data_IF_623986452800
#
_entry.id   IF_623986452800
#
_cell.length_a   1.000
_cell.length_b   1.000
_cell.length_c   1.000
_cell.angle_alpha   90.00
_cell.angle_beta   90.00
_cell.angle_gamma   90.00
#
_symmetry.space_group_name_H-M   'P 1'
#
loop_
_entity.id
_entity.type
_entity.pdbx_description
1 polymer ?
#
# COMPACT_ATOMS: atom_id res chain seq x y z
N UNK A 1 21.05 37.35 36.69
CA UNK A 1 19.55 37.16 38.03
C UNK A 1 18.64 37.13 37.06
N UNK A 2 18.06 35.66 36.38
CA UNK A 2 16.71 35.65 36.16
C UNK A 2 16.35 33.93 35.96
N UNK A 3 15.69 33.24 36.64
CA UNK A 3 15.01 32.00 36.78
C UNK A 3 14.84 31.25 35.88
N UNK A 4 15.56 30.18 36.08
CA UNK A 4 15.47 28.37 36.20
C UNK A 4 14.24 28.21 36.63
N UNK A 5 13.02 28.28 35.62
CA UNK A 5 12.18 27.46 35.35
C UNK A 5 12.20 26.14 35.32
N UNK A 6 12.16 25.23 36.53
CA UNK A 6 11.58 24.43 36.74
C UNK A 6 10.87 23.27 36.01
N UNK A 7 11.20 22.16 34.99
CA UNK A 7 10.15 21.14 34.35
C UNK A 7 9.58 19.90 35.77
N UNK A 8 7.99 20.69 35.52
CA UNK A 8 7.00 19.90 35.82
C UNK A 8 7.35 17.86 35.84
N UNK A 9 7.99 17.36 36.69
CA UNK A 9 7.48 15.76 36.94
C UNK A 9 6.72 15.31 36.56
N UNK A 10 6.22 14.61 34.94
CA UNK A 10 5.20 14.49 35.11
C UNK A 10 5.46 12.29 35.53
N UNK A 11 4.28 12.33 36.74
CA UNK A 11 4.01 11.11 37.63
C UNK A 11 3.46 9.98 36.47
N UNK A 12 4.60 8.70 37.27
CA UNK A 12 4.63 7.25 36.35
C UNK A 12 3.56 6.96 37.15
N UNK A 13 2.34 6.60 36.62
CA UNK A 13 1.08 5.76 37.40
C UNK A 13 1.41 3.97 37.34
N UNK A 14 1.27 3.57 38.28
CA UNK A 14 1.73 1.42 38.36
C UNK A 14 0.16 1.15 37.98
N UNK A 15 -0.27 0.94 37.15
CA UNK A 15 -1.72 0.01 36.78
C UNK A 15 -1.10 -1.68 37.27
N UNK A 16 -1.82 -1.79 38.42
CA UNK A 16 -1.72 -3.03 38.63
C UNK A 16 -1.77 -4.51 37.77
N UNK A 17 -0.86 -5.17 37.94
CA UNK A 17 -0.74 -6.78 37.57
C UNK A 17 -2.27 -7.05 38.37
N UNK A 18 -3.21 -7.97 37.41
CA UNK A 18 -4.10 -8.93 37.59
C UNK A 18 -4.00 -9.80 36.97
N UNK A 19 -3.15 -10.54 37.37
CA UNK A 19 -3.08 -12.22 36.90
C UNK A 19 -4.57 -12.97 37.24
N UNK A 20 -5.32 -13.46 36.02
CA UNK A 20 -6.54 -14.26 36.46
C UNK A 20 -6.25 -15.53 35.63
N UNK A 21 -5.46 -16.24 36.41
CA UNK A 21 -6.08 -18.17 36.66
C UNK A 21 -7.78 -18.63 36.21
N UNK A 22 -7.93 -18.21 35.84
CA UNK A 22 -9.36 -19.57 35.72
C UNK A 22 -8.88 -20.56 34.81
N UNK A 23 -8.93 -21.88 35.53
CA UNK A 23 -8.53 -23.14 34.44
C UNK A 23 -9.70 -23.54 33.61
N UNK A 24 -9.76 -24.60 32.79
CA UNK A 24 -10.48 -25.44 32.12
C UNK A 24 -11.34 -26.19 32.34
N UNK A 25 -12.68 -25.70 31.82
CA UNK A 25 -13.31 -26.87 31.57
C UNK A 25 -13.65 -27.56 30.10
N UNK A 26 -12.45 -29.22 29.65
CA UNK A 26 -12.69 -29.95 28.89
C UNK A 26 -14.30 -30.30 28.71
N UNK A 27 -15.03 -29.73 28.19
CA UNK A 27 -16.32 -30.10 27.76
C UNK A 27 -15.89 -30.35 26.20
N UNK A 28 -15.42 -31.80 26.15
CA UNK A 28 -15.55 -32.70 25.14
C UNK A 28 -17.36 -32.24 24.40
N UNK A 29 -17.46 -32.28 23.08
CA UNK A 29 -18.26 -32.47 22.22
C UNK A 29 -18.26 -32.78 20.95
N UNK A 30 -17.96 -33.95 20.48
CA UNK A 30 -17.60 -34.29 18.84
C UNK A 30 -18.80 -34.08 18.32
N UNK A 31 -19.27 -32.71 17.68
CA UNK A 31 -20.06 -32.78 16.74
C UNK A 31 -19.91 -32.59 15.19
N UNK A 32 -19.22 -34.02 15.04
CA UNK A 32 -19.22 -34.27 13.39
C UNK A 32 -20.66 -33.77 12.72
N UNK A 33 -20.47 -32.42 12.66
CA UNK A 33 -21.75 -31.69 11.31
C UNK A 33 -20.55 -32.05 9.97
N UNK A 34 -21.34 -32.97 9.17
CA UNK A 34 -21.02 -33.14 8.21
C UNK A 34 -21.89 -32.26 7.08
N UNK A 35 -21.75 -30.70 7.27
CA UNK A 35 -22.58 -29.83 6.12
C UNK A 35 -21.96 -30.09 4.94
N UNK A 36 -22.40 -30.84 4.30
CA UNK A 36 -22.09 -31.13 2.65
C UNK A 36 -22.72 -29.85 2.24
N UNK A 37 -21.40 -28.98 1.83
CA UNK A 37 -21.88 -28.10 1.17
C UNK A 37 -22.05 -28.64 -0.88
N UNK A 38 -23.08 -28.13 -1.23
CA UNK A 38 -23.34 -28.65 -2.75
C UNK A 38 -22.07 -27.54 -3.13
N UNK A 39 -20.74 -28.26 -3.60
CA UNK A 39 -20.26 -27.50 -4.88
C UNK A 39 -20.44 -27.06 -5.63
N UNK A 40 -21.17 -25.62 -5.59
CA UNK A 40 -21.38 -24.97 -6.90
C UNK A 40 -20.31 -24.84 -7.63
N UNK A 41 -20.14 -25.72 -9.00
CA UNK A 41 -19.09 -25.96 -9.64
C UNK A 41 -19.57 -24.69 -10.66
N UNK A 42 -18.82 -23.37 -9.91
CA UNK A 42 -18.94 -22.18 -10.93
C UNK A 42 -17.82 -22.31 -11.32
N UNK A 43 -17.47 -23.26 -12.90
CA UNK A 43 -16.59 -23.05 -13.58
C UNK A 43 -16.56 -21.91 -13.62
N UNK A 44 -15.45 -20.61 -13.59
CA UNK A 44 -15.10 -19.59 -14.11
C UNK A 44 -14.54 -19.83 -15.60
N UNK A 45 -15.14 -19.10 -16.49
CA UNK A 45 -14.44 -18.82 -17.78
C UNK A 45 -13.05 -18.73 -18.20
N UNK A 46 -12.87 -19.53 -19.23
CA UNK A 46 -11.11 -19.94 -19.28
C UNK A 46 -10.56 -18.68 -19.59
N UNK A 47 -9.79 -18.39 -19.05
CA UNK A 47 -8.21 -17.37 -19.03
C UNK A 47 -8.21 -16.49 -19.96
N UNK A 48 -8.35 -15.55 -20.50
CA UNK A 48 -7.95 -14.23 -20.67
C UNK A 48 -6.59 -14.46 -20.28
N UNK A 49 -5.64 -14.59 -21.66
CA UNK A 49 -4.15 -14.43 -21.26
C UNK A 49 -3.44 -13.56 -20.66
N UNK A 50 -3.53 -12.86 -19.95
CA UNK A 50 -2.78 -11.43 -19.17
C UNK A 50 -2.99 -11.12 -17.95
N UNK A 51 -4.26 -11.56 -16.99
CA UNK A 51 -4.31 -11.03 -15.74
C UNK A 51 -4.62 -11.54 -14.32
N UNK A 52 -3.53 -12.66 -14.09
CA UNK A 52 -3.87 -13.14 -12.48
C UNK A 52 -2.71 -12.93 -11.59
N UNK A 53 -1.41 -12.32 -12.51
CA UNK A 53 -0.12 -12.31 -11.76
C UNK A 53 -0.41 -10.60 -11.39
N UNK A 54 -0.76 -9.99 -11.40
CA UNK A 54 -0.37 -7.87 -11.10
C UNK A 54 -1.47 -8.10 -9.82
N UNK A 55 -2.88 -9.11 -9.76
CA UNK A 55 -3.48 -8.98 -8.94
C UNK A 55 -2.47 -9.48 -7.32
N UNK A 56 -1.32 -10.11 -7.43
CA UNK A 56 -1.02 -10.64 -6.29
C UNK A 56 0.14 -9.48 -6.07
N UNK A 57 0.69 -9.17 -6.73
CA UNK A 57 2.12 -8.04 -6.66
C UNK A 57 1.43 -6.90 -6.03
N UNK A 58 0.16 -6.73 -6.26
CA UNK A 58 -0.60 -4.95 -5.83
C UNK A 58 -0.54 -4.87 -4.10
N UNK A 59 -0.05 -5.97 -3.31
CA UNK A 59 -0.80 -6.07 -1.93
C UNK A 59 0.36 -5.46 -0.99
N UNK A 60 2.13 -5.25 -1.55
CA UNK A 60 2.78 -4.86 -1.01
C UNK A 60 3.91 -4.03 -0.93
N UNK A 61 3.25 -2.95 -1.43
CA UNK A 61 4.35 -2.03 -2.79
C UNK A 61 4.52 -2.53 -4.38
N UNK A 62 4.17 -2.78 -4.86
CA UNK A 62 4.18 -3.39 -6.58
C UNK A 62 5.54 -2.49 -6.64
N UNK A 63 6.74 -3.96 -6.67
CA UNK A 63 7.93 -3.89 -6.55
C UNK A 63 8.36 -2.94 -8.14
N UNK A 64 6.99 -3.10 -9.30
CA UNK A 64 6.84 -2.51 -11.04
C UNK A 64 6.97 -1.42 -10.48
N UNK A 65 6.52 -0.65 -9.60
CA UNK A 65 5.92 0.71 -9.58
C UNK A 65 6.86 1.77 -8.68
N UNK A 66 7.53 0.73 -7.82
CA UNK A 66 8.90 1.70 -7.43
C UNK A 66 10.02 1.47 -8.45
N UNK A 67 10.23 0.40 -9.04
CA UNK A 67 11.38 0.33 -10.31
C UNK A 67 11.17 1.32 -11.17
N UNK A 68 9.47 1.76 -11.84
CA UNK A 68 9.41 2.82 -12.94
C UNK A 68 9.98 3.99 -11.93
N UNK A 69 9.55 4.53 -11.12
CA UNK A 69 9.85 5.57 -10.30
C UNK A 69 11.22 5.59 -10.29
N UNK A 70 11.99 4.87 -9.84
CA UNK A 70 13.49 5.04 -9.48
C UNK A 70 14.33 5.00 -11.34
N UNK A 71 14.08 4.22 -12.39
CA UNK A 71 14.11 4.23 -13.43
C UNK A 71 13.64 5.32 -14.36
N UNK A 72 13.10 6.53 -13.84
CA UNK A 72 11.96 7.35 -14.78
C UNK A 72 11.51 8.71 -14.07
N UNK A 73 11.21 8.31 -12.78
CA UNK A 73 10.51 9.51 -12.54
C UNK A 73 11.54 10.06 -11.72
N UNK A 74 11.98 9.55 -10.61
CA UNK A 74 13.38 10.08 -9.18
C UNK A 74 14.68 11.15 -10.45
N UNK A 75 14.73 11.14 -11.54
CA UNK A 75 15.86 11.65 -12.30
C UNK A 75 15.38 13.23 -12.25
N UNK A 76 14.28 13.58 -12.24
CA UNK A 76 13.66 14.77 -11.85
C UNK A 76 13.17 15.24 -10.65
N UNK A 77 12.22 14.11 -10.05
CA UNK A 77 11.72 14.23 -8.98
C UNK A 77 12.05 14.18 -7.66
N UNK A 78 13.51 13.86 -7.48
CA UNK A 78 14.25 13.62 -6.33
C UNK A 78 15.74 14.89 -6.35
N UNK A 79 15.55 15.55 -7.98
CA UNK A 79 16.60 16.07 -7.56
C UNK A 79 16.79 17.30 -8.16
N UNK A 80 15.38 17.61 -8.04
CA UNK A 80 14.72 19.55 -7.77
C UNK A 80 14.24 19.77 -9.21
N UNK A 81 14.47 18.77 -10.28
CA UNK A 81 14.21 19.40 -11.63
C UNK A 81 12.45 19.04 -11.31
N UNK A 82 11.84 18.86 -11.28
CA UNK A 82 11.02 18.60 -11.10
C UNK A 82 10.22 18.55 -9.38
N UNK A 83 8.58 18.89 -9.02
CA UNK A 83 8.67 19.18 -7.85
C UNK A 83 8.57 17.88 -6.95
N UNK A 84 9.07 17.24 -5.83
CA UNK A 84 9.03 16.63 -5.22
C UNK A 84 7.47 15.50 -5.02
N UNK A 85 7.73 14.58 -5.81
CA UNK A 85 6.13 13.75 -5.48
C UNK A 85 5.85 12.84 -4.72
N UNK A 86 6.79 11.86 -3.80
CA UNK A 86 6.74 11.28 -2.45
C UNK A 86 6.23 11.82 -1.72
N UNK A 87 5.71 11.28 -0.60
CA UNK A 87 5.28 11.38 0.63
C UNK A 87 3.94 12.58 0.60
N UNK A 88 3.01 12.43 -0.33
CA UNK A 88 1.90 13.22 -0.50
C UNK A 88 0.86 12.60 -0.98
N UNK A 89 0.63 11.19 -1.09
CA UNK A 89 -0.10 10.79 -1.55
C UNK A 89 -0.94 10.78 -2.89
N UNK A 90 -0.30 11.05 -3.92
CA UNK A 90 -1.03 11.74 -5.05
C UNK A 90 -2.15 11.03 -5.54
N UNK A 91 -3.45 11.72 -6.17
CA UNK A 91 -4.48 10.85 -7.16
C UNK A 91 -3.99 9.98 -8.52
N UNK A 92 -4.15 8.64 -8.54
CA UNK A 92 -3.76 7.96 -9.58
C UNK A 92 -4.19 8.40 -10.72
N UNK A 93 -5.19 8.56 -10.97
CA UNK A 93 -5.81 9.57 -12.03
C UNK A 93 -4.93 10.89 -12.54
N UNK A 94 -4.70 11.50 -11.87
CA UNK A 94 -3.86 12.79 -11.52
C UNK A 94 -2.64 12.64 -12.07
N UNK A 95 -2.11 11.65 -11.64
CA UNK A 95 -0.47 10.94 -11.98
C UNK A 95 -0.64 10.42 -13.94
N UNK A 96 -1.89 9.95 -13.93
CA UNK A 96 -1.40 9.02 -15.18
C UNK A 96 -2.11 10.16 -16.34
N UNK A 97 -2.42 10.80 -16.41
CA UNK A 97 -2.91 12.29 -16.55
C UNK A 97 -1.33 13.18 -17.37
N UNK A 98 -1.07 13.34 -16.27
CA UNK A 98 0.65 14.26 -16.47
C UNK A 98 1.84 13.18 -17.05
N UNK A 99 1.37 12.33 -16.82
CA UNK A 99 3.06 11.31 -17.29
C UNK A 99 2.55 11.47 -18.91
N UNK A 100 0.77 11.07 -19.36
CA UNK A 100 0.71 10.83 -20.63
C UNK A 100 0.52 12.23 -21.55
N UNK A 101 0.15 13.62 -21.05
CA UNK A 101 0.03 14.41 -21.37
C UNK A 101 0.52 15.56 -21.41
N UNK A 102 1.80 15.52 -20.39
CA UNK A 102 2.80 16.05 -19.55
C UNK A 102 2.50 17.45 -19.03
N UNK A 103 3.42 18.33 -18.66
CA UNK A 103 2.13 19.57 -17.76
C UNK A 103 3.57 20.26 -17.71
N UNK A 104 3.59 21.63 -18.26
CA UNK A 104 4.81 22.78 -18.29
C UNK A 104 5.91 21.99 -19.15
N UNK A 105 7.10 22.19 -17.98
CA UNK A 105 8.44 21.59 -18.86
C UNK A 105 8.37 20.03 -18.43
N UNK A 106 7.37 19.47 -17.97
CA UNK A 106 7.56 17.65 -17.67
C UNK A 106 6.92 17.11 -19.10
N UNK A 107 8.15 16.28 -19.40
CA UNK A 107 7.88 15.60 -20.63
C UNK A 107 6.59 14.70 -20.52
N UNK A 108 5.39 14.74 -21.61
CA UNK A 108 4.63 13.35 -22.31
C UNK A 108 5.49 11.91 -22.14
N UNK A 109 4.85 11.04 -21.79
CA UNK A 109 5.55 9.72 -21.93
C UNK A 109 4.67 8.52 -22.33
N UNK A 110 5.22 8.21 -23.88
CA UNK A 110 4.57 7.07 -25.09
C UNK A 110 4.28 5.86 -24.08
N UNK A 111 3.02 5.23 -24.50
CA UNK A 111 2.76 3.45 -23.84
C UNK A 111 3.88 2.91 -24.17
N UNK A 112 4.83 2.98 -25.06
CA UNK A 112 6.34 2.11 -25.19
C UNK A 112 7.27 2.50 -24.59
N UNK A 113 7.10 3.86 -23.60
CA UNK A 113 8.30 4.06 -22.56
C UNK A 113 7.83 3.58 -21.35
N UNK A 114 6.45 4.08 -20.65
CA UNK A 114 5.61 3.76 -19.98
C UNK A 114 4.42 3.03 -20.57
N UNK A 115 4.57 1.56 -20.12
CA UNK A 115 3.21 0.94 -20.44
C UNK A 115 1.91 1.36 -19.62
N UNK A 116 0.92 1.32 -20.19
CA UNK A 116 -0.52 0.97 -19.05
C UNK A 116 -0.05 0.56 -18.01
N UNK A 117 -0.09 -0.95 -17.50
CA UNK A 117 0.29 -1.53 -16.36
C UNK A 117 1.92 -0.94 -15.44
N UNK A 118 2.56 -0.34 -15.88
CA UNK A 118 3.87 0.55 -15.31
C UNK A 118 3.41 1.79 -15.14
N UNK A 119 2.84 2.35 -15.68
CA UNK A 119 2.16 3.87 -14.96
C UNK A 119 1.07 3.44 -13.92
N UNK A 120 0.44 2.22 -14.12
CA UNK A 120 -0.90 1.86 -12.95
C UNK A 120 -0.03 1.44 -11.81
N UNK A 121 0.78 0.79 -11.92
CA UNK A 121 1.82 0.58 -10.63
C UNK A 121 2.81 1.42 -10.23
N UNK A 122 3.27 2.62 -10.64
CA UNK A 122 3.90 3.66 -10.03
C UNK A 122 2.70 4.61 -9.29
N UNK A 123 1.48 4.70 -10.42
CA UNK A 123 0.22 5.90 -9.54
C UNK A 123 0.38 5.33 -8.47
N UNK A 124 -0.04 4.22 -8.21
CA UNK A 124 -1.08 2.81 -7.44
C UNK A 124 0.23 3.39 -5.89
N UNK A 125 1.55 3.68 -5.96
CA UNK A 125 2.86 3.57 -5.55
C UNK A 125 2.25 4.93 -4.77
N UNK A 126 2.45 6.22 -5.80
CA UNK A 126 2.60 7.59 -5.47
C UNK A 126 1.46 7.54 -4.41
N UNK A 127 0.16 7.16 -4.73
CA UNK A 127 -1.18 7.18 -3.53
C UNK A 127 -0.55 6.72 -2.31
N UNK A 128 -0.09 5.86 -2.15
CA UNK A 128 0.45 5.10 -1.29
C UNK A 128 1.88 5.77 -0.01
N UNK A 129 2.31 6.61 -1.09
CA UNK A 129 3.20 7.34 -0.83
C UNK A 129 2.76 8.32 0.45
N UNK A 130 2.50 8.50 1.74
CA UNK A 130 2.09 9.28 2.50
C UNK A 130 3.12 9.99 3.89
#
# INVERSE_FOLDING_TARGET
MKETRLRPARQRLPMARTLALIGTPAWAAAGLVLFGAPGNSQVPAPADRGVPVVSALVRAGDPVGVQVYARTCAYCHDHGVGPAITHRGLDPAMVRLMVRHGGLAMPAFRPTEISDAELAAVSAMLEQSK
#
